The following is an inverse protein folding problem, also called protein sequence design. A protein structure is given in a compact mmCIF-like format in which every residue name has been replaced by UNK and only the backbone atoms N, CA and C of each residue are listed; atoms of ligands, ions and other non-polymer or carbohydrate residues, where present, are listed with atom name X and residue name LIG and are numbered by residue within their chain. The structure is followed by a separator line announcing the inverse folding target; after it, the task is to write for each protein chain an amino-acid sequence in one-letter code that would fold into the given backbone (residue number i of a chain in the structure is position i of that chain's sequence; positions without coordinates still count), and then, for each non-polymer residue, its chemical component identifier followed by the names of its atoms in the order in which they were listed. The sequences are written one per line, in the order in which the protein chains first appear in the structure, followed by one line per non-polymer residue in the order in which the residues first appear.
data_IF_171027726168
#
_entry.id   IF_171027726168
#
_cell.length_a   1.000
_cell.length_b   1.000
_cell.length_c   1.000
_cell.angle_alpha   90.00
_cell.angle_beta   90.00
_cell.angle_gamma   90.00
#
_symmetry.space_group_name_H-M   'P 1'
#
loop_
_entity.id
_entity.type
_entity.pdbx_description
1 polymer ?
#
# COMPACT_ATOMS: atom_id res chain seq x y z
N UNK A 1 -11.62 -9.26 25.51
CA UNK A 1 -11.09 -8.27 24.32
C UNK A 1 -11.86 -8.18 23.14
N UNK A 2 -12.65 -6.72 23.78
CA UNK A 2 -13.84 -6.18 22.97
C UNK A 2 -13.09 -6.51 21.61
N UNK A 3 -13.87 -6.66 20.58
CA UNK A 3 -13.52 -6.77 19.01
C UNK A 3 -13.82 -5.32 19.01
N UNK A 4 -13.15 -4.72 18.37
CA UNK A 4 -12.95 -2.73 18.27
C UNK A 4 -13.92 -2.87 16.61
N UNK A 5 -15.34 -3.07 16.35
CA UNK A 5 -15.68 -2.99 15.68
C UNK A 5 -15.69 -1.49 14.71
N UNK A 6 -14.48 -1.17 14.08
CA UNK A 6 -14.58 -0.17 13.54
C UNK A 6 -15.93 0.73 12.78
N UNK A 7 -16.24 1.87 12.62
CA UNK A 7 -16.95 2.77 12.44
C UNK A 7 -17.14 2.57 10.92
N UNK A 8 -18.30 2.01 10.07
CA UNK A 8 -18.05 1.51 8.56
C UNK A 8 -18.14 2.69 8.43
N UNK A 9 -18.37 4.27 8.36
CA UNK A 9 -17.65 5.60 7.96
C UNK A 9 -15.89 5.77 8.22
N UNK A 10 -15.63 5.22 9.02
CA UNK A 10 -14.20 5.08 9.31
C UNK A 10 -13.28 4.16 8.23
N UNK A 11 -13.61 2.93 7.73
CA UNK A 11 -13.61 1.94 7.00
C UNK A 11 -13.87 2.15 5.47
N UNK A 12 -14.88 3.49 5.79
CA UNK A 12 -15.05 3.97 4.33
C UNK A 12 -14.32 5.43 3.81
N UNK A 13 -13.74 5.92 4.49
CA UNK A 13 -12.69 6.97 4.47
C UNK A 13 -11.56 6.25 4.38
N UNK A 14 -11.11 5.44 4.89
CA UNK A 14 -9.65 4.50 5.03
C UNK A 14 -9.49 4.24 3.32
N UNK A 15 -10.99 3.37 2.92
CA UNK A 15 -10.76 3.24 1.53
C UNK A 15 -10.74 4.09 0.22
N UNK A 16 -11.40 5.93 0.86
CA UNK A 16 -11.42 6.53 -0.04
C UNK A 16 -9.98 7.52 0.08
N UNK A 17 -9.49 6.98 0.90
CA UNK A 17 -7.57 7.71 1.24
C UNK A 17 -6.81 6.61 0.11
N UNK A 18 -6.99 5.19 -0.16
CA UNK A 18 -6.40 4.21 -0.64
C UNK A 18 -5.93 5.05 -1.73
N UNK A 19 -6.27 5.49 -2.80
CA UNK A 19 -6.15 5.95 -3.94
C UNK A 19 -4.83 7.06 -4.25
N UNK A 20 -5.41 8.21 -3.36
CA UNK A 20 -4.35 8.67 -2.58
C UNK A 20 -2.60 8.43 -1.90
N UNK A 21 -2.90 7.92 -1.27
CA UNK A 21 -1.92 6.69 -0.89
C UNK A 21 -1.05 6.19 -1.88
N UNK A 22 -1.66 5.20 -2.74
CA UNK A 22 -1.03 4.58 -3.80
C UNK A 22 -0.61 5.52 -4.76
N UNK A 23 -0.95 6.70 -5.46
CA UNK A 23 -0.29 7.34 -5.86
C UNK A 23 1.16 8.09 -5.25
N UNK A 24 0.92 8.46 -3.94
CA UNK A 24 2.19 8.87 -3.17
C UNK A 24 2.97 8.22 -3.22
N UNK A 25 3.22 6.84 -2.81
CA UNK A 25 3.83 5.50 -2.74
C UNK A 25 4.48 5.50 -3.90
N UNK A 26 3.54 5.62 -5.89
CA UNK A 26 4.61 5.39 -6.80
C UNK A 26 5.42 6.89 -6.48
N UNK A 27 5.25 7.71 -6.58
CA UNK A 27 6.07 8.96 -6.14
C UNK A 27 7.01 8.44 -5.61
N UNK A 28 7.32 8.29 -4.41
CA UNK A 28 7.98 7.82 -3.03
C UNK A 28 8.99 6.71 -4.15
N UNK A 29 8.41 6.01 -4.95
CA UNK A 29 9.08 4.95 -5.32
C UNK A 29 10.34 5.68 -6.66
N UNK A 30 9.36 5.80 -7.11
CA UNK A 30 9.97 7.06 -8.69
C UNK A 30 11.20 7.81 -7.74
N UNK A 31 10.96 8.81 -7.03
CA UNK A 31 11.61 9.31 -6.29
C UNK A 31 13.11 9.02 -5.89
N UNK A 32 13.22 7.41 -5.25
CA UNK A 32 13.92 6.73 -4.95
C UNK A 32 14.35 7.10 -3.05
N UNK A 33 13.33 7.44 -2.76
CA UNK A 33 13.04 8.02 -1.52
C UNK A 33 12.59 6.81 -0.84
N UNK A 34 13.00 5.71 -0.07
CA UNK A 34 12.73 4.58 0.37
C UNK A 34 12.12 4.47 1.59
N UNK A 35 12.78 5.79 2.62
CA UNK A 35 11.87 6.20 4.11
C UNK A 35 10.72 6.30 3.94
N UNK A 36 10.14 7.41 3.00
CA UNK A 36 8.78 7.90 2.76
C UNK A 36 7.88 6.37 2.04
N UNK A 37 8.17 5.46 1.22
CA UNK A 37 7.79 4.24 0.80
C UNK A 37 7.34 3.35 1.51
N UNK A 38 8.52 2.90 2.45
CA UNK A 38 8.26 1.86 3.29
C UNK A 38 7.07 2.55 4.31
N UNK A 39 7.31 3.78 4.94
CA UNK A 39 5.95 4.51 5.65
C UNK A 39 5.08 4.34 4.97
N UNK A 40 4.63 4.68 3.82
CA UNK A 40 3.12 4.75 3.28
C UNK A 40 2.99 3.46 2.94
N UNK A 41 3.88 2.20 2.60
CA UNK A 41 3.37 0.91 2.24
C UNK A 41 3.15 0.35 3.27
N UNK A 42 3.31 0.62 4.53
CA UNK A 42 2.64 0.00 6.09
C UNK A 42 0.84 0.56 6.13
N UNK A 43 0.88 1.88 5.31
CA UNK A 43 -0.62 1.98 5.40
C UNK A 43 -1.38 1.19 4.66
N UNK A 44 -0.93 1.34 3.65
CA UNK A 44 -1.68 0.51 1.92
C UNK A 44 -1.42 -0.38 2.14
N UNK A 45 -0.58 -1.33 2.78
CA UNK A 45 -0.30 -3.24 2.39
C UNK A 45 -0.87 -3.47 3.72
N UNK A 46 -0.51 -2.69 4.84
CA UNK A 46 -0.79 -3.20 6.10
C UNK A 46 0.65 -3.77 7.00
N UNK A 47 0.48 -3.91 8.56
CA UNK A 47 1.33 -4.06 9.02
C UNK A 47 2.50 -5.40 8.61
N UNK A 48 1.66 -6.57 8.05
CA UNK A 48 2.16 -8.02 8.19
C UNK A 48 3.09 -7.73 6.92
N UNK A 49 2.57 -7.05 5.75
CA UNK A 49 3.44 -6.88 4.48
C UNK A 49 5.29 -6.26 4.94
N UNK A 50 4.67 -5.18 5.98
CA UNK A 50 5.54 -3.83 5.63
C UNK A 50 6.64 -4.59 6.91
N UNK A 51 6.32 -5.81 7.77
CA UNK A 51 7.12 -6.52 8.46
C UNK A 51 8.60 -7.62 7.67
N UNK A 52 8.39 -7.72 6.06
CA UNK A 52 9.19 -8.40 5.13
C UNK A 52 9.91 -7.65 4.79
N UNK A 53 9.67 -6.18 4.85
CA UNK A 53 10.51 -4.79 4.00
C UNK A 53 12.20 -4.68 4.93
N UNK A 54 13.23 -5.05 4.27
CA UNK A 54 14.21 -4.98 4.41
C UNK A 54 14.62 -3.52 4.08
N UNK A 55 15.55 -2.73 5.06
CA UNK A 55 16.02 -1.54 4.53
C UNK A 55 16.67 -1.61 3.52
N UNK A 56 17.28 -2.47 2.78
CA UNK A 56 17.70 -2.32 1.52
C UNK A 56 17.26 -2.59 0.52
N UNK A 57 15.88 -3.61 0.39
CA UNK A 57 15.26 -3.99 -0.31
C UNK A 57 14.10 -3.32 -0.92
N UNK A 58 13.49 -1.93 -0.12
CA UNK A 58 12.33 -1.17 0.05
C UNK A 58 11.70 -1.02 -1.14
N UNK A 59 12.40 -0.21 -2.25
CA UNK A 59 11.67 0.43 -3.41
C UNK A 59 12.10 -0.96 -4.56
N UNK A 60 12.64 -1.93 -4.19
CA UNK A 60 12.45 -2.91 -5.43
C UNK A 60 11.19 -4.54 -4.68
N UNK A 61 10.95 -4.41 -3.62
CA UNK A 61 9.60 -4.64 -2.97
C UNK A 61 8.52 -4.07 -3.42
N UNK A 62 8.47 -2.85 -3.03
CA UNK A 62 7.16 -2.07 -2.99
C UNK A 62 7.09 -2.03 -4.71
N UNK A 63 8.10 -1.68 -5.17
CA UNK A 63 7.79 -1.53 -6.71
C UNK A 63 6.86 -3.22 -7.46
N UNK A 64 7.82 -4.34 -6.57
CA UNK A 64 7.08 -5.36 -7.30
C UNK A 64 5.14 -5.56 -6.86
N UNK A 65 5.62 -5.61 -5.70
CA UNK A 65 3.64 -5.35 -5.27
C UNK A 65 3.30 -4.29 -5.67
N UNK A 66 3.42 -3.20 -6.32
CA UNK A 66 2.45 -2.19 -6.97
C UNK A 66 2.84 -2.68 -8.44
N UNK A 67 3.42 -3.07 -8.93
CA UNK A 67 2.85 -4.20 -10.58
C UNK A 67 2.23 -5.29 -10.39
N UNK A 68 2.20 -5.90 -9.10
CA UNK A 68 0.72 -7.37 -8.79
C UNK A 68 -0.10 -6.51 -8.86
N UNK A 69 0.00 -5.51 -8.29
CA UNK A 69 -1.40 -4.83 -7.69
C UNK A 69 -2.35 -4.32 -9.41
N UNK A 70 -1.02 -3.58 -10.03
CA UNK A 70 -1.31 -3.51 -11.30
C UNK A 70 -1.99 -4.40 -12.22
N UNK A 71 -1.43 -5.56 -12.51
CA UNK A 71 -2.07 -6.49 -13.10
C UNK A 71 -3.03 -7.33 -12.45
N UNK A 72 -3.61 -7.79 -11.37
CA UNK A 72 -4.68 -8.19 -10.55
C UNK A 72 -5.52 -6.84 -11.11
N UNK A 73 -5.71 -5.55 -11.25
CA UNK A 73 -6.51 -4.69 -11.05
C UNK A 73 -6.78 -4.70 -13.08
N UNK A 74 -5.81 -5.19 -13.51
CA UNK A 74 -6.22 -4.94 -15.51
C UNK A 74 -6.96 -6.83 -15.76
N UNK A 75 -6.75 -7.73 -14.64
CA UNK A 75 -7.28 -9.21 -15.03
C UNK A 75 -8.85 -8.67 -14.54
N UNK A 76 -9.11 -8.66 -13.69
CA UNK A 76 -10.48 -7.94 -13.29
C UNK A 76 -11.22 -7.19 -13.89
N UNK A 77 -10.98 -5.99 -14.97
CA UNK A 77 -11.80 -5.48 -16.14
C UNK A 77 -11.77 -6.21 -17.61
N UNK A 78 -10.60 -7.32 -16.88
CA UNK A 78 -10.68 -7.75 -18.22
C UNK A 78 -11.79 -9.29 -18.57
N UNK A 79 -12.18 -9.37 -17.58
CA UNK A 79 -13.06 -10.97 -16.68
C UNK A 79 -14.80 -9.87 -16.78
#
# INVERSE_FOLDING_TARGET
MADYILPRTYAHSIAAMRPNLMRALVVAVESGDAATAAGIFSVVAGPEAASHLGPRDVLEKVGAWLSNQSELANEVMAA
#
